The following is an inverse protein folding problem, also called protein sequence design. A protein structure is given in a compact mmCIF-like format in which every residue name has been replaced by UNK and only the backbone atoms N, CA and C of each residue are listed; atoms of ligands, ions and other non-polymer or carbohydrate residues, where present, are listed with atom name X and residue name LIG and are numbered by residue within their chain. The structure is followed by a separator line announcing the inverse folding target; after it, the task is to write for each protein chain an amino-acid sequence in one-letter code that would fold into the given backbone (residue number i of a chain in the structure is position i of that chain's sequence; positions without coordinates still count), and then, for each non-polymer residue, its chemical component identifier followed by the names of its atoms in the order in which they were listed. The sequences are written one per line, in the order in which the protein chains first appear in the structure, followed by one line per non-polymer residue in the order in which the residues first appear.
data_IF_206210539681
#
_entry.id   IF_206210539681
#
_cell.length_a   1.000
_cell.length_b   1.000
_cell.length_c   1.000
_cell.angle_alpha   90.00
_cell.angle_beta   90.00
_cell.angle_gamma   90.00
#
_symmetry.space_group_name_H-M   'P 1'
#
loop_
_entity.id
_entity.type
_entity.pdbx_description
1 polymer ?
#
# COMPACT_ATOMS: atom_id res chain seq x y z
N UNK A 1 0.63 4.06 6.37
CA UNK A 1 -0.46 5.49 6.55
C UNK A 1 -1.62 4.50 6.87
N UNK A 2 -1.64 4.63 7.82
CA UNK A 2 -3.52 3.99 8.48
C UNK A 2 -3.99 5.26 7.89
N UNK A 3 -5.30 5.21 7.37
CA UNK A 3 -6.44 5.97 6.61
C UNK A 3 -7.05 5.76 7.89
N UNK A 4 -7.20 6.80 8.53
CA UNK A 4 -8.22 6.78 9.21
C UNK A 4 -9.65 6.78 8.67
N UNK A 5 -10.49 5.95 7.97
CA UNK A 5 -11.16 6.16 7.59
C UNK A 5 -12.07 5.08 7.77
N UNK A 6 -13.59 5.72 8.22
CA UNK A 6 -14.53 4.75 8.89
C UNK A 6 -15.15 3.92 7.87
N UNK A 7 -16.20 2.91 7.54
CA UNK A 7 -17.18 2.16 7.41
C UNK A 7 -18.33 1.59 7.78
N UNK A 8 -19.00 2.35 6.99
CA UNK A 8 -20.43 1.20 8.25
C UNK A 8 -20.90 0.23 6.51
N UNK A 9 -21.39 -0.85 7.21
CA UNK A 9 -21.98 -1.63 6.65
C UNK A 9 -23.03 -1.67 6.88
N UNK A 10 -24.32 -1.83 5.77
CA UNK A 10 -26.07 -1.98 6.43
C UNK A 10 -26.26 -3.41 5.58
N UNK A 11 -27.01 -4.35 5.96
CA UNK A 11 -27.83 -5.25 5.47
C UNK A 11 -28.88 -5.33 6.04
N UNK A 12 -29.78 -5.70 5.33
CA UNK A 12 -31.14 -5.78 5.97
C UNK A 12 -31.58 -6.27 7.13
N UNK A 13 -30.34 -6.87 7.97
CA UNK A 13 -30.74 -7.87 9.20
C UNK A 13 -29.58 -7.27 9.93
N UNK A 14 -28.44 -6.18 9.67
CA UNK A 14 -27.07 -6.09 10.35
C UNK A 14 -26.68 -5.14 10.03
N UNK A 15 -25.91 -4.53 10.84
CA UNK A 15 -24.97 -2.83 10.74
C UNK A 15 -23.82 -3.63 11.55
N UNK A 16 -22.68 -2.84 10.63
CA UNK A 16 -21.34 -2.88 10.96
C UNK A 16 -20.81 -1.91 11.02
N UNK A 17 -20.35 -1.37 12.04
CA UNK A 17 -18.98 -0.43 11.56
C UNK A 17 -17.26 -0.72 12.26
N UNK A 18 -16.57 0.23 11.62
CA UNK A 18 -15.51 0.20 11.86
C UNK A 18 -14.08 0.38 10.89
N UNK A 19 -13.04 0.46 11.33
CA UNK A 19 -11.88 1.04 10.24
C UNK A 19 -11.56 0.30 9.30
N UNK A 20 -11.74 0.81 7.72
CA UNK A 20 -11.70 0.29 6.82
C UNK A 20 -9.81 0.13 6.79
N UNK A 21 -9.69 -1.42 6.66
CA UNK A 21 -8.39 -1.86 6.64
C UNK A 21 -7.42 -1.96 5.39
N UNK A 22 -8.44 -2.59 4.61
CA UNK A 22 -8.02 -2.23 3.02
C UNK A 22 -8.98 -1.42 2.03
N UNK A 23 -8.74 -1.13 1.31
CA UNK A 23 -9.41 -0.40 0.07
C UNK A 23 -8.66 -0.42 -1.38
N UNK A 24 -9.71 -0.55 -2.29
CA UNK A 24 -9.72 -1.12 -3.67
C UNK A 24 -10.40 -0.10 -4.89
N UNK A 25 -10.47 0.09 -6.05
CA UNK A 25 -11.32 0.75 -7.01
C UNK A 25 -12.27 -0.38 -6.99
N UNK A 26 -12.71 -1.95 -6.29
CA UNK A 26 -14.11 -2.59 -6.37
C UNK A 26 -13.89 -3.43 -5.17
N UNK A 27 -13.22 -2.73 -4.25
CA UNK A 27 -13.25 -3.62 -2.96
C UNK A 27 -12.76 -3.11 -1.49
N UNK A 28 -13.35 -3.42 -0.19
CA UNK A 28 -13.15 -2.59 1.00
C UNK A 28 -13.00 -3.96 1.91
N UNK A 29 -12.17 -3.72 2.40
CA UNK A 29 -12.12 -4.96 3.69
C UNK A 29 -11.91 -3.54 5.44
N UNK A 30 -12.74 -4.46 6.09
CA UNK A 30 -13.28 -3.43 7.24
C UNK A 30 -13.12 -4.28 8.48
N UNK A 31 -12.29 -3.60 9.36
CA UNK A 31 -12.58 -4.73 10.74
C UNK A 31 -13.31 -4.17 11.74
N UNK A 32 -14.05 -5.55 11.70
CA UNK A 32 -15.38 -5.38 12.71
C UNK A 32 -15.01 -4.74 13.80
N UNK A 33 -15.42 -4.02 14.50
CA UNK A 33 -15.36 -3.49 15.83
C UNK A 33 -15.45 -4.97 16.79
N UNK A 34 -16.04 -5.50 16.98
CA UNK A 34 -16.82 -6.84 17.95
C UNK A 34 -16.10 -7.99 17.81
N UNK A 35 -16.03 -7.89 19.56
CA UNK A 35 -15.22 -9.29 20.52
C UNK A 35 -16.39 -10.49 19.70
N UNK A 36 -17.43 -10.77 19.14
CA UNK A 36 -18.30 -11.65 18.29
C UNK A 36 -18.39 -11.50 16.87
N UNK A 37 -17.76 -12.70 16.15
CA UNK A 37 -18.11 -12.70 14.47
C UNK A 37 -19.19 -11.86 14.28
N UNK A 38 -19.42 -11.30 13.24
CA UNK A 38 -20.53 -10.86 12.77
C UNK A 38 -20.53 -11.87 11.74
N UNK A 39 -21.17 -12.80 11.34
CA UNK A 39 -21.61 -13.52 10.39
C UNK A 39 -22.36 -12.62 9.12
N UNK A 40 -22.12 -12.69 8.52
CA UNK A 40 -22.77 -12.24 6.98
C UNK A 40 -22.27 -12.94 5.67
N UNK A 41 -23.69 -13.25 5.45
CA UNK A 41 -23.67 -14.59 3.98
C UNK A 41 -22.89 -14.11 3.17
N UNK A 42 -22.17 -14.95 2.43
CA UNK A 42 -21.13 -14.30 1.04
C UNK A 42 -22.68 -14.24 -0.06
N UNK A 43 -22.41 -13.47 -0.82
CA UNK A 43 -23.48 -13.24 -1.90
C UNK A 43 -24.15 -11.79 -1.18
N UNK A 44 -24.53 -11.57 -0.15
CA UNK A 44 -25.55 -10.46 0.68
C UNK A 44 -25.08 -8.90 0.17
N UNK A 45 -26.41 -8.39 -0.61
CA UNK A 45 -26.37 -7.57 -0.50
C UNK A 45 -25.94 -5.95 0.43
N UNK A 46 -25.35 -5.32 0.27
CA UNK A 46 -25.42 -4.53 1.64
C UNK A 46 -25.08 -2.86 0.61
N UNK A 47 -25.38 -1.82 1.80
CA UNK A 47 -25.27 -0.36 1.74
C UNK A 47 -23.86 -0.20 2.40
N UNK A 48 -22.93 0.05 1.95
CA UNK A 48 -21.30 0.58 2.14
C UNK A 48 -21.46 1.86 2.25
N UNK A 49 -21.34 2.63 3.06
CA UNK A 49 -20.44 3.51 3.57
C UNK A 49 -19.61 4.21 4.03
N UNK A 50 -18.27 4.75 3.27
CA UNK A 50 -16.78 5.26 3.44
C UNK A 50 -17.00 6.78 3.81
N UNK A 51 -16.61 6.74 5.29
CA UNK A 51 -16.03 7.77 5.83
C UNK A 51 -15.09 8.61 5.60
N UNK A 52 -14.32 9.63 4.71
CA UNK A 52 -12.92 9.88 4.56
C UNK A 52 -12.51 11.28 4.74
N UNK A 53 -11.39 11.77 5.35
CA UNK A 53 -10.90 13.28 5.29
C UNK A 53 -10.91 13.53 4.28
N UNK A 54 -11.83 14.62 3.83
CA UNK A 54 -11.15 15.66 2.56
C UNK A 54 -10.15 17.03 3.08
N UNK A 55 -10.00 17.86 1.83
CA UNK A 55 -9.00 18.69 1.83
C UNK A 55 -9.84 19.62 2.71
N UNK A 56 -9.31 20.69 3.66
CA UNK A 56 -9.74 21.67 4.30
C UNK A 56 -10.34 21.40 6.19
N UNK A 57 -9.91 20.32 6.66
CA UNK A 57 -10.85 19.80 8.05
C UNK A 57 -12.10 19.00 7.84
N UNK A 58 -12.61 18.72 6.25
CA UNK A 58 -14.06 18.16 6.12
C UNK A 58 -13.93 16.72 5.81
N UNK A 59 -15.19 15.95 6.58
CA UNK A 59 -15.44 14.65 6.01
C UNK A 59 -16.43 14.70 4.92
N UNK A 60 -15.32 13.80 4.07
CA UNK A 60 -16.69 13.33 2.87
C UNK A 60 -17.48 11.75 3.22
N UNK A 61 -18.62 11.62 2.99
CA UNK A 61 -19.25 10.09 2.81
C UNK A 61 -19.71 10.04 1.46
N UNK A 62 -19.06 8.86 1.36
CA UNK A 62 -19.47 8.21 0.03
C UNK A 62 -20.69 6.65 0.23
N UNK A 63 -21.57 6.41 -0.38
CA UNK A 63 -22.76 5.85 -0.01
C UNK A 63 -22.46 5.25 -1.47
N UNK A 64 -22.49 3.72 -1.63
CA UNK A 64 -22.57 2.50 -2.90
C UNK A 64 -22.90 1.13 -2.17
N UNK A 65 -23.82 0.66 -3.30
CA UNK A 65 -24.09 -0.46 -3.13
C UNK A 65 -22.86 -1.68 -3.07
N UNK A 66 -22.85 -2.91 -2.41
CA UNK A 66 -21.45 -3.58 -2.41
C UNK A 66 -22.12 -5.10 -1.92
N UNK A 67 -21.41 -6.31 -2.79
CA UNK A 67 -21.59 -7.65 -1.82
C UNK A 67 -20.46 -8.02 -1.01
N UNK A 68 -21.52 -8.88 0.14
CA UNK A 68 -20.17 -8.99 1.67
C UNK A 68 -19.30 -10.33 0.04
N UNK A 69 -18.04 -10.34 -0.09
CA UNK A 69 -17.38 -11.15 -0.48
C UNK A 69 -17.22 -11.99 0.33
N UNK A 70 -16.93 -11.80 1.65
CA UNK A 70 -16.19 -13.31 3.02
C UNK A 70 -16.91 -12.09 4.40
N UNK A 71 -17.10 -12.85 5.18
CA UNK A 71 -16.82 -12.66 7.10
C UNK A 71 -16.52 -13.17 7.39
N UNK A 72 -15.12 -12.61 8.18
CA UNK A 72 -14.78 -13.61 9.42
C UNK A 72 -14.55 -12.91 10.93
N UNK A 73 -13.97 -13.22 11.57
CA UNK A 73 -13.46 -12.34 12.75
C UNK A 73 -12.47 -11.89 12.97
N UNK A 74 -11.62 -11.29 11.98
CA UNK A 74 -10.78 -10.66 11.52
C UNK A 74 -11.45 -9.47 10.93
N UNK A 75 -12.23 -9.24 9.95
CA UNK A 75 -12.98 -8.46 9.46
C UNK A 75 -13.86 -9.19 8.20
N UNK A 76 -14.79 -7.56 7.68
CA UNK A 76 -15.98 -8.14 6.80
C UNK A 76 -14.93 -7.63 5.43
N UNK A 77 -14.99 -8.77 4.40
CA UNK A 77 -14.51 -7.82 2.81
C UNK A 77 -15.67 -7.62 1.98
N UNK A 78 -16.04 -7.14 1.12
CA UNK A 78 -16.72 -6.37 0.17
C UNK A 78 -16.33 -5.78 -0.98
N UNK A 79 -17.18 -6.29 -2.30
CA UNK A 79 -16.90 -5.90 -3.70
C UNK A 79 -17.92 -5.34 -3.80
N UNK A 80 -17.55 -4.36 -4.98
CA UNK A 80 -18.41 -3.58 -5.77
C UNK A 80 -17.97 -3.48 -6.86
N UNK A 81 -19.18 -2.67 -8.07
CA UNK A 81 -19.23 -2.41 -9.18
C UNK A 81 -18.10 -1.67 -9.43
N UNK A 82 -18.09 -0.20 -9.13
CA UNK A 82 -17.19 1.24 -9.07
C UNK A 82 -17.80 1.71 -8.41
N UNK A 83 -17.19 2.86 -8.01
CA UNK A 83 -16.90 3.91 -7.03
C UNK A 83 -17.77 5.18 -7.38
N UNK A 84 -18.90 5.74 -7.55
CA UNK A 84 -20.18 6.65 -7.55
C UNK A 84 -18.77 7.93 -7.81
N UNK A 85 -18.78 8.79 -8.97
CA UNK A 85 -18.72 10.03 -9.18
C UNK A 85 -19.56 10.84 -8.62
N UNK A 86 -19.36 12.29 -7.96
CA UNK A 86 -17.62 13.00 -8.00
C UNK A 86 -16.91 12.81 -6.63
N UNK A 87 -17.24 12.50 -5.85
CA UNK A 87 -16.22 11.56 -5.01
C UNK A 87 -15.46 10.32 -5.22
N UNK A 88 -16.15 9.76 -6.24
CA UNK A 88 -14.67 8.55 -6.53
C UNK A 88 -13.77 9.25 -7.22
N UNK A 89 -13.71 10.05 -8.03
CA UNK A 89 -12.22 10.82 -8.34
C UNK A 89 -11.72 11.01 -7.63
N UNK A 90 -11.51 11.75 -6.48
CA UNK A 90 -10.57 12.06 -5.46
C UNK A 90 -10.16 10.38 -4.57
N UNK A 91 -11.20 9.61 -4.71
CA UNK A 91 -10.87 8.40 -3.96
C UNK A 91 -9.82 7.74 -5.03
N UNK A 92 -10.59 7.58 -6.49
CA UNK A 92 -9.94 7.40 -7.06
C UNK A 92 -8.45 7.48 -7.66
N UNK A 93 -7.94 8.74 -7.32
CA UNK A 93 -6.94 9.49 -7.58
C UNK A 93 -5.32 8.81 -6.09
N UNK A 94 -6.33 8.77 -5.32
CA UNK A 94 -5.61 8.49 -4.06
C UNK A 94 -5.47 6.97 -4.17
N UNK A 95 -6.82 6.01 -4.69
CA UNK A 95 -6.75 4.46 -4.28
C UNK A 95 -5.84 3.81 -5.64
N UNK A 96 -6.03 4.64 -6.67
CA UNK A 96 -5.24 4.01 -8.04
C UNK A 96 -3.88 4.39 -7.95
N UNK A 97 -3.02 5.24 -7.13
CA UNK A 97 -1.49 5.45 -6.40
C UNK A 97 -1.36 4.12 -5.06
N UNK A 98 -2.39 3.64 -4.26
CA UNK A 98 -1.78 2.48 -3.44
C UNK A 98 -2.63 1.21 -4.18
N UNK A 99 -3.24 1.20 -5.13
CA UNK A 99 -3.29 -0.31 -6.43
C UNK A 99 -1.94 -0.31 -7.36
N UNK A 100 -1.58 0.91 -7.61
CA UNK A 100 -0.80 0.90 -8.86
C UNK A 100 1.03 0.26 -7.72
N UNK A 101 0.71 0.73 -6.54
CA UNK A 101 1.67 0.39 -5.89
C UNK A 101 1.56 -1.09 -5.22
N UNK A 102 0.63 -1.77 -4.76
CA UNK A 102 0.40 -3.02 -4.99
C UNK A 102 0.31 -4.01 -6.00
N UNK A 103 -0.13 -3.79 -7.31
CA UNK A 103 0.02 -4.16 -8.23
C UNK A 103 1.25 -4.04 -9.22
N UNK A 104 2.29 -3.44 -8.66
CA UNK A 104 3.38 -3.15 -9.26
C UNK A 104 3.82 -4.73 -9.11
N UNK A 105 4.75 -5.22 -10.28
CA UNK A 105 5.99 -6.38 -10.34
C UNK A 105 6.68 -5.84 -9.51
N UNK A 106 7.28 -6.84 -8.25
CA UNK A 106 8.11 -7.05 -7.71
C UNK A 106 9.14 -7.94 -8.06
N UNK A 107 10.44 -7.09 -8.28
CA UNK A 107 11.88 -8.15 -8.52
C UNK A 107 12.27 -8.69 -7.39
N UNK A 108 12.34 -10.07 -7.04
CA UNK A 108 13.15 -10.61 -5.44
C UNK A 108 14.47 -10.81 -6.26
N UNK A 109 15.06 -9.51 -5.74
CA UNK A 109 16.96 -9.64 -6.02
C UNK A 109 17.28 -8.48 -4.83
N UNK A 110 18.31 -9.56 -4.33
CA UNK A 110 19.34 -9.11 -3.18
C UNK A 110 20.46 -8.34 -4.23
N UNK A 111 20.59 -6.90 -3.99
CA UNK A 111 21.32 -5.89 -4.37
C UNK A 111 21.71 -5.08 -3.07
N UNK A 112 23.20 -4.82 -2.95
CA UNK A 112 23.36 -4.19 -2.48
C UNK A 112 22.82 -2.68 -2.37
N UNK A 113 22.96 -1.86 -1.57
CA UNK A 113 22.39 -0.90 -1.07
C UNK A 113 22.62 0.32 -0.12
N UNK A 114 22.58 1.38 0.32
CA UNK A 114 23.37 2.55 1.04
C UNK A 114 22.08 3.42 1.82
N UNK A 115 21.69 3.39 3.16
CA UNK A 115 20.84 4.03 3.21
C UNK A 115 20.97 4.97 4.49
N UNK A 116 20.74 6.42 4.41
CA UNK A 116 21.06 7.57 4.73
C UNK A 116 19.61 8.23 5.72
N UNK A 117 19.62 8.10 7.02
CA UNK A 117 18.74 8.79 7.51
C UNK A 117 19.02 10.57 8.00
N UNK A 118 18.42 11.53 7.64
CA UNK A 118 19.23 13.00 7.59
C UNK A 118 20.59 12.87 7.52
N UNK A 119 21.73 14.00 8.15
CA UNK A 119 22.66 14.09 7.65
C UNK A 119 23.67 12.60 8.35
N UNK A 120 23.11 11.50 8.90
CA UNK A 120 24.03 10.83 9.31
C UNK A 120 24.70 10.04 8.08
N UNK A 121 26.22 9.46 8.43
CA UNK A 121 26.72 8.54 7.32
C UNK A 121 25.74 7.15 6.74
N UNK A 122 25.89 7.13 5.43
CA UNK A 122 25.46 6.18 4.72
C UNK A 122 25.53 4.66 5.60
N UNK A 123 24.96 3.86 6.00
CA UNK A 123 24.58 2.30 6.43
C UNK A 123 24.34 1.29 5.12
N UNK A 124 25.54 0.07 5.41
CA UNK A 124 25.42 -0.73 3.97
C UNK A 124 23.70 -1.37 4.69
N UNK A 125 23.05 -1.63 2.98
CA UNK A 125 21.77 -3.00 3.33
C UNK A 125 21.90 -3.64 2.22
N UNK A 126 20.79 -4.90 2.08
CA UNK A 126 20.84 -5.48 1.49
C UNK A 126 19.05 -5.33 0.60
N UNK A 127 18.33 -5.32 -0.30
CA UNK A 127 17.14 -5.48 -1.07
C UNK A 127 16.85 -6.83 -1.14
N UNK A 128 15.83 -7.45 -0.73
CA UNK A 128 15.08 -8.55 -0.71
C UNK A 128 14.05 -8.80 -2.23
N UNK A 129 13.22 -7.38 -1.92
CA UNK A 129 12.51 -7.36 -3.38
C UNK A 129 12.34 -5.43 -4.01
N UNK A 130 12.62 -5.50 -4.76
CA UNK A 130 12.06 -4.04 -5.65
C UNK A 130 11.40 -4.01 -6.07
N UNK A 131 10.55 -2.91 -6.32
CA UNK A 131 9.50 -2.62 -7.95
C UNK A 131 9.24 -1.06 -7.60
N UNK A 132 9.01 -0.62 -8.61
CA UNK A 132 8.88 1.30 -9.34
C UNK A 132 8.50 1.86 -8.02
N UNK A 133 7.79 1.38 -7.10
CA UNK A 133 7.11 2.36 -6.04
C UNK A 133 7.95 1.77 -4.47
N UNK A 134 8.81 0.71 -4.41
CA UNK A 134 9.46 0.55 -2.80
C UNK A 134 10.39 -0.54 -3.26
N UNK A 135 10.59 -1.12 -1.98
CA UNK A 135 11.54 -1.80 -1.95
C UNK A 135 11.06 -2.87 -0.75
N UNK A 136 11.65 -3.85 -0.11
CA UNK A 136 12.01 -4.37 1.03
C UNK A 136 13.35 -4.63 1.23
N UNK A 137 13.55 -4.23 2.43
CA UNK A 137 15.38 -4.69 2.48
C UNK A 137 15.79 -5.17 4.08
N UNK A 138 16.70 -5.88 4.30
CA UNK A 138 17.57 -5.96 5.32
C UNK A 138 18.69 -5.28 5.72
N UNK A 139 18.77 -4.34 6.95
CA UNK A 139 19.74 -3.74 7.63
C UNK A 139 19.47 -4.21 8.76
N UNK A 140 21.00 -3.43 9.94
CA UNK A 140 20.89 -3.21 10.99
C UNK A 140 21.15 -1.89 11.57
N UNK A 141 20.66 -1.15 10.50
CA UNK A 141 20.03 0.29 11.19
C UNK A 141 18.46 -0.41 12.08
N UNK A 142 18.59 0.60 13.31
CA UNK A 142 17.19 0.39 13.56
C UNK A 142 16.08 1.36 13.53
N UNK A 143 15.51 0.59 12.25
CA UNK A 143 14.44 1.93 11.66
C UNK A 143 12.87 1.56 12.26
N UNK A 144 12.33 2.40 12.35
CA UNK A 144 10.73 2.50 12.72
C UNK A 144 9.73 3.16 11.75
N UNK A 145 8.70 2.35 11.62
CA UNK A 145 7.62 2.86 10.86
C UNK A 145 7.29 4.80 11.00
N UNK A 146 7.66 5.15 9.91
CA UNK A 146 7.40 6.84 9.56
C UNK A 146 8.63 7.18 9.61
N UNK A 147 9.97 7.18 9.84
CA UNK A 147 10.94 7.37 9.00
C UNK A 147 11.37 7.54 7.80
N UNK A 148 12.24 8.82 7.98
CA UNK A 148 12.34 9.41 6.32
C UNK A 148 13.67 8.71 5.74
N UNK A 149 14.10 8.54 5.19
CA UNK A 149 15.63 7.94 4.76
C UNK A 149 15.88 8.17 2.89
N UNK A 150 16.98 8.70 2.58
CA UNK A 150 17.64 7.90 1.23
C UNK A 150 18.43 6.60 1.07
N UNK A 151 17.42 6.23 0.21
CA UNK A 151 17.81 4.63 -0.40
C UNK A 151 18.65 4.97 -1.26
N UNK A 152 20.11 4.23 -1.55
CA UNK A 152 20.78 4.80 -2.81
C UNK A 152 21.24 3.06 -3.34
N UNK A 153 20.60 3.19 -4.92
CA UNK A 153 20.46 1.87 -5.15
C UNK A 153 20.87 1.88 -6.19
N UNK A 154 22.40 0.83 -6.55
CA UNK A 154 23.14 0.87 -7.82
C UNK A 154 22.56 -0.39 -8.58
N UNK A 155 21.65 0.46 -9.62
CA UNK A 155 20.86 -0.70 -10.72
C UNK A 155 21.87 -1.54 -12.02
N UNK A 156 22.59 -0.40 -12.37
CA UNK A 156 23.81 -0.48 -13.39
C UNK A 156 24.82 -0.43 -13.11
N UNK A 157 26.44 -0.89 -13.42
CA UNK A 157 27.73 -0.76 -12.65
C UNK A 157 27.95 0.94 -13.81
N UNK A 158 27.70 1.16 -14.94
CA UNK A 158 28.22 2.62 -15.69
C UNK A 158 27.13 3.38 -15.66
N UNK A 159 26.17 3.34 -14.36
CA UNK A 159 25.07 4.44 -14.24
C UNK A 159 25.50 4.91 -12.78
N UNK A 160 25.04 6.63 -12.04
CA UNK A 160 25.01 6.68 -11.02
C UNK A 160 23.70 5.50 -9.95
N UNK A 161 23.99 5.59 -9.37
CA UNK A 161 23.29 5.41 -8.29
C UNK A 161 21.69 5.98 -8.14
N UNK A 162 20.69 5.31 -8.03
CA UNK A 162 19.16 5.94 -7.76
C UNK A 162 19.24 6.87 -6.38
N UNK A 163 19.54 7.80 -5.98
CA UNK A 163 18.78 8.01 -4.87
C UNK A 163 17.63 8.12 -4.64
N UNK A 164 16.92 7.76 -4.16
CA UNK A 164 15.66 7.11 -3.81
C UNK A 164 14.94 7.82 -2.03
N UNK A 165 14.49 8.81 -2.05
CA UNK A 165 13.47 9.39 -0.83
C UNK A 165 12.43 7.94 -0.46
N UNK A 166 12.52 7.82 0.57
CA UNK A 166 11.67 6.72 1.16
C UNK A 166 11.68 6.85 2.43
N UNK A 167 9.84 6.48 2.72
CA UNK A 167 9.58 6.08 3.95
C UNK A 167 9.50 4.80 4.32
N UNK A 168 9.63 4.51 5.71
CA UNK A 168 9.24 3.01 6.25
C UNK A 168 8.06 3.24 6.68
N UNK A 169 7.52 2.12 5.70
CA UNK A 169 6.50 1.63 5.84
C UNK A 169 5.87 0.64 6.86
N UNK A 170 6.84 -0.22 7.24
CA UNK A 170 6.65 -1.24 8.51
C UNK A 170 7.98 -1.84 7.98
N UNK A 171 8.61 -1.81 9.70
CA UNK A 171 10.18 -2.31 9.96
C UNK A 171 9.87 -3.05 11.11
N UNK A 172 10.39 -4.71 11.13
CA UNK A 172 10.24 -5.81 11.83
C UNK A 172 11.81 -6.20 11.85
N UNK A 173 12.59 -6.59 13.35
CA UNK A 173 13.85 -7.04 13.46
C UNK A 173 14.76 -6.36 12.53
N UNK A 174 15.20 -7.13 11.44
CA UNK A 174 16.50 -6.42 11.03
C UNK A 174 15.94 -6.21 9.14
N UNK A 175 14.66 -6.78 9.21
CA UNK A 175 13.52 -5.91 8.20
C UNK A 175 12.82 -4.60 7.76
N UNK A 176 12.77 -4.10 7.12
CA UNK A 176 11.64 -2.58 6.93
C UNK A 176 11.07 -2.73 5.40
N UNK A 177 10.11 -2.76 5.23
CA UNK A 177 9.34 -2.45 4.26
C UNK A 177 9.51 -0.51 3.66
N UNK A 178 9.98 -0.36 2.73
CA UNK A 178 10.58 1.03 2.36
C UNK A 178 9.05 1.15 1.01
N UNK A 179 8.61 2.67 0.90
CA UNK A 179 8.07 3.01 -0.10
C UNK A 179 8.70 4.20 -0.56
N UNK A 180 8.43 4.69 -2.14
CA UNK A 180 9.34 5.52 -2.49
C UNK A 180 8.81 6.88 -2.83
N UNK A 181 8.96 8.28 -2.06
CA UNK A 181 8.19 9.28 -1.97
C UNK A 181 9.06 10.06 -3.30
N UNK A 182 8.31 10.92 -4.19
CA UNK A 182 8.83 11.90 -4.67
C UNK A 182 9.71 12.00 -5.89
N UNK A 183 9.84 10.49 -6.50
CA UNK A 183 10.57 10.42 -7.46
C UNK A 183 10.37 10.77 -8.72
N UNK A 184 11.39 11.74 -9.58
CA UNK A 184 11.85 12.15 -11.06
C UNK A 184 10.89 10.68 -11.55
N UNK A 185 9.98 11.34 -12.51
CA UNK A 185 9.31 10.48 -13.74
C UNK A 185 10.90 9.70 -14.54
N UNK A 186 12.05 10.46 -14.73
CA UNK A 186 12.74 9.41 -15.26
C UNK A 186 13.74 8.24 -14.50
N UNK A 187 13.44 8.76 -12.98
CA UNK A 187 13.95 7.68 -12.21
C UNK A 187 12.76 6.80 -11.55
N UNK A 188 12.00 6.52 -11.73
CA UNK A 188 10.97 5.95 -11.97
C UNK A 188 10.68 5.16 -12.50
N UNK A 189 10.83 5.54 -13.95
CA UNK A 189 10.72 5.11 -15.60
C UNK A 189 11.95 3.67 -15.56
N UNK A 190 13.09 3.98 -14.73
CA UNK A 190 14.74 3.27 -15.10
C UNK A 190 14.70 2.36 -13.98
N UNK A 191 13.81 2.51 -13.07
CA UNK A 191 13.39 1.67 -11.86
C UNK A 191 12.60 0.24 -12.16
N UNK A 192 11.35 1.10 -12.75
CA UNK A 192 10.29 0.37 -13.39
C UNK A 192 10.82 -0.32 -14.71
N UNK A 193 12.07 -0.18 -15.51
CA UNK A 193 12.33 -1.11 -16.80
C UNK A 193 13.84 -2.45 -16.22
N UNK A 194 14.51 -1.39 -15.00
CA UNK A 194 14.64 -2.80 -14.54
C UNK A 194 14.10 -3.40 -13.96
N UNK A 195 13.26 -3.17 -13.23
CA UNK A 195 12.34 -4.43 -12.57
C UNK A 195 11.19 -5.39 -13.71
N UNK A 196 11.06 -5.00 -14.37
CA UNK A 196 10.39 -5.72 -15.54
C UNK A 196 11.62 -6.60 -16.35
N UNK A 197 13.21 -6.05 -16.32
CA UNK A 197 14.30 -6.75 -17.21
C UNK A 197 14.18 -8.23 -16.73
N UNK A 198 14.24 -8.07 -14.94
CA UNK A 198 14.34 -8.94 -13.76
C UNK A 198 13.56 -9.74 -14.17
N UNK A 199 12.35 -9.50 -14.13
CA UNK A 199 10.80 -10.61 -13.81
C UNK A 199 10.93 -11.39 -15.57
N UNK A 200 11.25 -10.51 -16.55
CA UNK A 200 11.82 -11.29 -18.11
C UNK A 200 12.62 -12.72 -18.31
N UNK A 201 14.10 -12.41 -17.17
CA UNK A 201 14.88 -13.18 -16.82
C UNK A 201 14.82 -14.34 -16.13
N UNK A 202 14.28 -15.33 -16.03
CA UNK A 202 13.93 -16.47 -14.94
C UNK A 202 15.38 -17.03 -14.70
N UNK A 203 15.98 -16.28 -13.62
CA UNK A 203 17.46 -16.89 -13.21
C UNK A 203 17.97 -18.18 -13.54
N UNK A 204 19.09 -18.44 -14.12
CA UNK A 204 19.92 -19.67 -13.84
C UNK A 204 20.35 -19.90 -12.81
N UNK A 205 19.83 -20.73 -11.79
CA UNK A 205 20.22 -21.08 -11.08
C UNK A 205 21.81 -21.94 -11.80
#
# INVERSE_FOLDING_TARGET
MRVNWSARIETTETIVEGPVVDLSSTSVRIRAASRRPVEIPVGTTATLTLAFPAPADRFEVLSLSASVARSALDGIALTFAELPDPAGRWVKTRLLSVEARRRAPRARVALPVQIRIGNAAPVEAETMDVSAFGARVRTTLPLKSGDRLELRLPLETDKPPLKLPALVWEASGDEAVLVFANLPERDFNRLGDYVVGRLATPGTA
#
